data_IF_398666396314
#
_entry.id   IF_398666396314
#
_cell.length_a   1.000
_cell.length_b   1.000
_cell.length_c   1.000
_cell.angle_alpha   90.00
_cell.angle_beta   90.00
_cell.angle_gamma   90.00
#
_symmetry.space_group_name_H-M   'P 1'
#
loop_
_entity.id
_entity.type
_entity.pdbx_description
1 polymer ?
#
# COMPACT_ATOMS: atom_id res chain seq x y z
N UNK A 1 -1.88 -12.51 -7.77
CA UNK A 1 -0.77 -11.86 -8.70
C UNK A 1 0.84 -12.20 -7.73
N UNK A 2 2.18 -12.56 -8.48
CA UNK A 2 2.86 -12.61 -7.56
C UNK A 2 3.51 -11.69 -7.29
N UNK A 3 4.24 -11.35 -6.03
CA UNK A 3 4.69 -9.89 -6.10
C UNK A 3 6.01 -9.37 -6.29
N UNK A 4 6.61 -10.46 -7.01
CA UNK A 4 7.32 -10.29 -8.01
C UNK A 4 7.21 -9.35 -9.47
N UNK A 5 5.70 -9.86 -9.72
CA UNK A 5 5.64 -9.65 -10.69
C UNK A 5 5.00 -8.07 -10.86
N UNK A 6 5.24 -7.34 -9.44
CA UNK A 6 4.52 -6.01 -9.32
C UNK A 6 5.07 -5.12 -10.77
N UNK A 7 3.82 -4.49 -11.15
CA UNK A 7 4.55 -3.17 -12.44
C UNK A 7 5.08 -2.14 -11.24
N UNK A 8 6.46 -1.68 -12.23
CA UNK A 8 7.09 -0.54 -11.03
C UNK A 8 7.10 0.86 -11.72
N UNK A 9 6.93 0.83 -13.25
CA UNK A 9 6.52 1.98 -13.99
C UNK A 9 5.79 2.71 -13.65
N UNK A 10 5.00 2.24 -12.75
CA UNK A 10 3.55 3.42 -12.18
C UNK A 10 3.61 4.60 -11.46
N UNK A 11 4.57 4.34 -10.59
CA UNK A 11 5.15 5.31 -9.71
C UNK A 11 5.96 6.17 -9.98
N UNK A 12 6.75 5.81 -10.79
CA UNK A 12 7.46 6.77 -12.34
C UNK A 12 6.27 7.98 -12.98
N UNK A 13 5.43 7.30 -12.77
CA UNK A 13 3.90 8.14 -13.62
C UNK A 13 3.23 9.33 -12.78
N UNK A 14 3.15 8.37 -11.45
CA UNK A 14 2.88 9.50 -10.17
C UNK A 14 3.83 10.36 -9.65
N UNK A 15 4.75 10.07 -10.37
CA UNK A 15 5.92 11.24 -9.31
C UNK A 15 5.59 12.57 -10.38
N UNK A 16 5.75 11.88 -11.94
CA UNK A 16 5.77 13.23 -13.02
C UNK A 16 4.16 13.62 -13.02
N UNK A 17 3.44 13.65 -12.53
CA UNK A 17 1.89 14.15 -12.56
C UNK A 17 2.01 14.46 -11.10
N UNK A 18 2.33 14.21 -9.97
CA UNK A 18 2.68 15.66 -8.87
C UNK A 18 3.58 16.20 -9.03
N UNK A 19 4.58 16.03 -9.68
CA UNK A 19 5.48 17.24 -9.65
C UNK A 19 5.55 18.75 -10.81
N UNK A 20 4.59 17.58 -11.97
CA UNK A 20 3.96 18.78 -12.75
C UNK A 20 2.86 19.51 -12.24
N UNK A 21 2.14 18.81 -11.54
CA UNK A 21 1.11 19.87 -10.03
C UNK A 21 1.68 20.64 -9.68
N UNK A 22 2.56 20.53 -8.98
CA UNK A 22 3.17 21.23 -8.37
C UNK A 22 4.12 22.44 -8.74
N UNK A 23 4.73 21.87 -9.75
CA UNK A 23 5.50 23.22 -10.64
C UNK A 23 4.42 24.29 -11.29
N UNK A 24 3.37 23.93 -11.43
CA UNK A 24 2.25 24.54 -11.95
C UNK A 24 1.19 25.32 -10.79
N UNK A 25 1.81 25.35 -9.57
CA UNK A 25 0.84 25.67 -8.43
C UNK A 25 -0.34 25.59 -8.50
N UNK A 26 -0.66 24.29 -9.06
CA UNK A 26 -2.15 23.02 -8.90
C UNK A 26 -2.27 22.59 -7.83
N UNK A 27 -0.68 21.98 -7.21
CA UNK A 27 -1.21 21.15 -6.34
C UNK A 27 -0.15 21.43 -5.00
N UNK A 28 -0.51 21.67 -3.91
CA UNK A 28 0.45 22.02 -2.53
C UNK A 28 0.65 21.06 -1.33
N UNK A 29 -0.43 19.47 -1.83
CA UNK A 29 0.24 18.85 -0.99
C UNK A 29 1.38 17.92 -0.84
N UNK A 30 1.87 17.77 0.17
CA UNK A 30 3.39 16.16 -0.24
C UNK A 30 2.76 15.25 -1.74
N UNK A 31 3.61 14.66 -1.85
CA UNK A 31 3.78 13.16 -2.66
C UNK A 31 2.78 12.16 -2.27
N UNK A 32 3.02 11.71 -0.69
CA UNK A 32 2.15 10.53 -0.44
C UNK A 32 0.80 10.56 0.33
N UNK A 33 0.88 12.27 0.70
CA UNK A 33 -0.35 12.88 0.90
C UNK A 33 -1.64 13.11 -0.63
N UNK A 34 -0.61 13.58 -1.53
CA UNK A 34 -1.62 13.49 -2.68
C UNK A 34 -2.04 12.19 -3.40
N UNK A 35 -1.06 11.49 -3.02
CA UNK A 35 -1.07 10.00 -3.96
C UNK A 35 -2.09 9.05 -3.17
N UNK A 36 -2.37 9.18 -2.10
CA UNK A 36 -3.55 8.57 -1.06
C UNK A 36 -4.77 8.87 -1.42
N UNK A 37 -4.76 9.95 -2.27
CA UNK A 37 -6.03 10.63 -3.12
C UNK A 37 -6.66 10.57 -3.96
N UNK A 38 -5.21 10.29 -5.03
CA UNK A 38 -5.62 9.77 -6.54
C UNK A 38 -5.33 8.52 -6.63
N UNK A 39 -5.26 7.77 -5.83
CA UNK A 39 -4.67 5.93 -6.07
C UNK A 39 -6.34 5.80 -6.46
N UNK A 40 -6.26 4.89 -7.51
CA UNK A 40 -7.90 3.98 -7.48
C UNK A 40 -7.00 2.69 -8.16
N UNK A 41 -8.03 1.62 -7.55
CA UNK A 41 -7.89 0.15 -8.04
C UNK A 41 -8.34 0.07 -9.81
N UNK A 42 -7.61 -0.78 -10.24
CA UNK A 42 -8.07 -1.27 -11.67
C UNK A 42 -9.77 -2.12 -11.17
N UNK A 43 -10.35 -1.61 -12.04
CA UNK A 43 -11.83 -2.64 -11.66
C UNK A 43 -11.50 -3.74 -11.21
N UNK A 44 -10.75 -4.52 -11.49
CA UNK A 44 -10.56 -6.52 -11.46
C UNK A 44 -9.72 -6.26 -9.66
N UNK A 45 -8.97 -5.19 -9.49
CA UNK A 45 -8.58 -5.09 -8.09
C UNK A 45 -9.63 -4.17 -6.87
N UNK A 46 -10.53 -3.74 -7.56
CA UNK A 46 -11.65 -3.22 -6.81
C UNK A 46 -11.98 -3.55 -5.24
N UNK A 47 -12.47 -4.85 -5.59
CA UNK A 47 -12.89 -6.08 -4.19
C UNK A 47 -11.89 -6.34 -3.07
N UNK A 48 -10.21 -6.11 -3.94
CA UNK A 48 -10.01 -6.93 -3.27
C UNK A 48 -8.55 -7.39 -3.89
N UNK A 49 -7.17 -7.36 -3.88
CA UNK A 49 -6.16 -7.58 -4.50
C UNK A 49 -5.25 -8.72 -4.24
N UNK A 50 -5.55 -9.98 -4.78
CA UNK A 50 -5.07 -11.40 -4.19
C UNK A 50 -3.23 -11.25 -4.69
N UNK A 51 -2.24 -11.65 -3.83
CA UNK A 51 -1.17 -11.68 -3.94
C UNK A 51 -0.21 -12.91 -3.60
N UNK A 52 0.59 -12.89 -3.96
CA UNK A 52 1.08 -14.40 -3.52
C UNK A 52 2.69 -14.40 -3.38
N UNK A 53 3.30 -14.70 -2.27
CA UNK A 53 4.99 -14.30 -2.12
C UNK A 53 5.58 -15.97 -1.70
N UNK A 54 6.10 -16.52 -2.56
CA UNK A 54 6.86 -17.88 -2.50
C UNK A 54 4.74 -18.83 -2.46
N UNK A 55 4.50 -19.50 -0.86
CA UNK A 55 3.53 -20.62 -1.16
C UNK A 55 2.81 -20.05 -0.62
N UNK A 56 2.56 -18.70 -0.03
CA UNK A 56 1.62 -18.07 0.93
C UNK A 56 0.77 -17.11 0.12
N UNK A 57 -0.84 -17.09 0.34
CA UNK A 57 -0.93 -16.26 -0.45
C UNK A 57 -2.10 -14.96 0.60
N UNK A 58 -2.54 -13.81 -0.10
CA UNK A 58 -2.53 -12.87 1.12
C UNK A 58 -3.28 -11.91 -0.15
N UNK A 59 -4.85 -11.27 0.63
CA UNK A 59 -5.53 -10.40 -0.22
C UNK A 59 -5.37 -8.92 0.59
N UNK A 60 -5.19 -7.79 -0.55
CA UNK A 60 -5.06 -6.22 0.41
C UNK A 60 -6.22 -5.75 -0.46
N UNK A 61 -6.82 -5.27 0.09
CA UNK A 61 -7.91 -3.87 -0.54
C UNK A 61 -7.75 -2.41 -0.06
N UNK A 62 -8.19 -1.82 -1.21
CA UNK A 62 -7.59 -0.42 -0.89
C UNK A 62 -8.48 0.50 -0.22
N UNK A 63 -8.12 1.55 0.60
CA UNK A 63 -8.45 2.19 1.59
C UNK A 63 -8.54 1.30 2.75
N UNK A 64 -8.56 0.46 2.96
CA UNK A 64 -8.19 -0.53 4.10
C UNK A 64 -6.94 -0.79 4.99
N UNK A 65 -7.15 -0.41 6.33
CA UNK A 65 -6.02 -0.66 7.78
C UNK A 65 -6.15 -2.42 7.80
N UNK A 66 -4.46 -2.37 8.47
CA UNK A 66 -4.01 -4.00 8.51
C UNK A 66 -3.51 -4.20 10.15
N UNK A 67 -3.77 -4.80 10.46
CA UNK A 67 -2.73 -5.50 11.63
C UNK A 67 -2.44 -6.62 11.24
N UNK A 68 -0.77 -6.66 11.60
CA UNK A 68 0.79 -8.03 11.30
C UNK A 68 1.07 -8.42 12.91
N UNK A 69 1.09 -9.48 13.03
CA UNK A 69 1.77 -9.80 14.09
C UNK A 69 3.20 -11.15 13.66
N UNK A 70 4.54 -10.57 14.15
CA UNK A 70 5.47 -11.13 14.04
C UNK A 70 6.33 -11.48 15.60
N UNK A 71 6.67 -12.68 15.85
CA UNK A 71 7.62 -12.70 17.11
C UNK A 71 8.49 -12.44 17.26
N UNK A 72 9.34 -11.86 16.22
CA UNK A 72 10.52 -10.81 16.33
C UNK A 72 10.68 -9.94 16.05
N UNK A 73 9.76 -9.19 15.19
CA UNK A 73 8.82 -7.64 14.89
C UNK A 73 8.26 -6.73 15.46
N UNK A 74 7.29 -7.97 16.52
CA UNK A 74 6.03 -7.40 17.35
C UNK A 74 4.98 -6.95 16.14
N UNK A 75 4.10 -6.50 17.09
CA UNK A 75 2.80 -6.05 15.96
C UNK A 75 3.01 -5.27 15.14
N UNK A 76 2.75 -4.44 14.41
CA UNK A 76 2.48 -3.35 13.40
C UNK A 76 1.04 -2.98 12.42
N UNK A 77 0.77 -2.31 12.18
CA UNK A 77 -0.33 -1.59 11.61
C UNK A 77 0.11 -0.77 10.22
N UNK A 78 -0.47 -1.22 9.09
CA UNK A 78 -0.16 -0.34 7.42
C UNK A 78 -2.01 -0.19 6.91
N UNK A 79 -1.60 1.21 6.42
CA UNK A 79 -2.83 1.15 5.16
C UNK A 79 -2.45 0.60 4.37
N UNK A 80 -3.07 0.39 3.61
CA UNK A 80 -3.16 0.04 1.73
C UNK A 80 -3.97 0.79 1.21
N UNK A 81 -2.85 1.40 -0.07
CA UNK A 81 -3.57 1.62 -1.28
C UNK A 81 -3.57 1.09 -2.33
N UNK A 82 -4.31 0.81 -3.41
CA UNK A 82 -4.22 0.25 -4.59
C UNK A 82 -3.93 1.19 -6.10
N UNK A 83 -2.83 1.61 -6.58
CA UNK A 83 -2.63 2.41 -7.78
C UNK A 83 -3.03 1.41 -9.08
N UNK A 84 -4.10 1.38 -9.67
CA UNK A 84 -4.11 0.40 -10.51
C UNK A 84 -4.33 -1.28 -10.24
N UNK A 85 -2.59 -1.65 -10.61
CA UNK A 85 -2.46 -3.14 -10.01
C UNK A 85 -1.33 -3.06 -9.14
N UNK A 86 -1.29 -1.99 -8.92
CA UNK A 86 0.13 -1.51 -7.55
C UNK A 86 -0.42 -1.30 -6.14
N UNK A 87 -0.22 -2.16 -5.37
CA UNK A 87 -0.72 -2.21 -3.76
C UNK A 87 0.52 -1.33 -2.82
N UNK A 88 0.55 -0.51 -2.49
CA UNK A 88 1.01 0.35 -1.93
C UNK A 88 0.98 0.09 -0.76
N UNK A 89 1.50 0.14 0.97
CA UNK A 89 1.45 0.04 2.01
C UNK A 89 2.04 1.04 2.66
N UNK A 90 1.94 1.82 3.72
CA UNK A 90 2.63 2.54 4.43
C UNK A 90 2.08 2.36 6.30
N UNK A 91 3.36 2.08 6.80
CA UNK A 91 3.23 1.67 8.25
C UNK A 91 2.49 2.89 8.80
N UNK A 92 2.07 2.70 10.41
CA UNK A 92 1.57 3.50 11.09
C UNK A 92 1.80 3.33 12.36
N UNK A 93 2.59 4.48 12.92
CA UNK A 93 2.87 4.14 14.34
C UNK A 93 1.74 4.21 15.36
N UNK A 94 2.54 4.11 16.80
CA UNK A 94 1.21 4.43 18.09
C UNK A 94 0.08 5.94 17.79
N UNK A 95 1.11 6.82 17.44
CA UNK A 95 0.39 8.64 17.44
C UNK A 95 -0.67 8.41 15.99
N UNK A 96 -1.10 7.32 15.21
CA UNK A 96 -1.22 7.18 13.71
C UNK A 96 -0.89 8.02 12.74
N UNK A 97 0.70 8.20 12.70
CA UNK A 97 1.21 9.12 11.49
C UNK A 97 1.59 7.68 10.76
N UNK A 98 1.15 7.94 9.27
CA UNK A 98 1.71 7.41 8.38
C UNK A 98 2.99 7.42 7.80
N UNK A 99 3.69 6.47 7.97
CA UNK A 99 5.24 6.34 7.17
C UNK A 99 4.74 6.36 4.90
N UNK A 100 5.91 6.94 4.66
CA UNK A 100 5.65 6.82 3.42
C UNK A 100 5.49 5.61 2.21
N UNK A 101 4.46 5.78 1.61
CA UNK A 101 3.90 4.44 0.96
C UNK A 101 5.24 3.60 0.12
N UNK A 102 5.33 2.48 0.05
CA UNK A 102 6.18 1.68 -0.47
C UNK A 102 5.27 0.43 -1.04
N UNK A 103 6.20 -0.69 -1.93
CA UNK A 103 5.80 -1.52 -2.07
C UNK A 103 5.76 -2.67 -1.66
N UNK A 104 4.75 -3.95 -1.67
CA UNK A 104 4.84 -5.46 -1.31
C UNK A 104 5.65 -5.64 -1.06
N UNK A 105 6.84 -5.79 -2.62
CA UNK A 105 7.44 -6.96 -2.57
C UNK A 105 8.64 -6.82 -1.50
N UNK A 106 8.23 -8.63 -1.24
CA UNK A 106 9.25 -9.10 0.40
C UNK A 106 9.03 -8.43 1.49
N UNK A 107 7.74 -7.84 1.63
CA UNK A 107 7.66 -6.68 2.72
C UNK A 107 7.56 -7.28 4.03
N UNK A 108 6.66 -8.29 3.56
CA UNK A 108 6.07 -9.00 4.94
C UNK A 108 6.84 -10.41 5.02
N UNK A 109 6.82 -10.83 6.29
CA UNK A 109 7.22 -12.24 6.74
C UNK A 109 6.28 -13.41 6.23
N UNK A 110 6.68 -14.07 6.35
CA UNK A 110 5.34 -15.60 6.82
C UNK A 110 4.65 -15.32 7.61
N UNK A 111 5.09 -15.23 8.77
CA UNK A 111 4.26 -14.68 10.09
C UNK A 111 3.07 -13.66 9.88
N UNK A 112 3.94 -12.39 9.30
CA UNK A 112 3.03 -11.74 9.33
C UNK A 112 2.32 -11.52 8.39
N UNK A 113 2.39 -12.40 7.02
CA UNK A 113 1.25 -13.03 6.24
C UNK A 113 -0.19 -13.55 6.61
N UNK A 114 0.51 -14.52 7.85
CA UNK A 114 -0.73 -15.28 8.48
C UNK A 114 -1.35 -14.79 9.33
N UNK A 115 -0.77 -13.70 10.06
CA UNK A 115 -1.37 -12.87 10.87
C UNK A 115 -2.38 -11.82 10.45
N UNK A 116 -2.03 -11.62 9.34
CA UNK A 116 -3.00 -10.22 9.06
C UNK A 116 -3.98 -10.35 9.23
N UNK A 117 -4.89 -8.95 9.44
CA UNK A 117 -6.04 -9.11 9.85
C UNK A 117 -6.65 -7.29 9.61
N UNK A 118 -7.74 -7.46 9.06
CA UNK A 118 -8.70 -5.75 8.61
C UNK A 118 -8.58 -5.43 9.98
N UNK A 119 -8.44 -4.02 10.35
CA UNK A 119 -8.54 -3.68 11.14
C UNK A 119 -10.12 -2.28 11.02
N UNK A 120 -10.93 -2.69 11.46
CA UNK A 120 -11.98 -1.89 11.28
C UNK A 120 -11.94 -0.09 11.22
N UNK A 121 -12.30 0.18 10.80
CA UNK A 121 -12.27 1.63 10.35
C UNK A 121 -13.41 2.18 11.50
N UNK A 122 -13.53 3.53 12.49
CA UNK A 122 -14.71 3.73 13.53
C UNK A 122 -15.25 4.75 12.47
#
# INVERSE_FOLDING_TARGET
MNVEQIPRHRLAGRVEEWFSGVYNGELALTFDDWLAGVAYPVRAATDGMRLRQGVHEFELRHGLRYAIDDTVRGARTFDCIIDGRVPLVAFVNENGQRAPWITVKNLFTIEEIVTMAEVPQA
#
